data_IF_313119935626
#
_entry.id   IF_313119935626
#
_cell.length_a   1.000
_cell.length_b   1.000
_cell.length_c   1.000
_cell.angle_alpha   90.00
_cell.angle_beta   90.00
_cell.angle_gamma   90.00
#
_symmetry.space_group_name_H-M   'P 1'
#
loop_
_entity.id
_entity.type
_entity.pdbx_description
1 polymer ?
#
# COMPACT_ATOMS: atom_id res chain seq x y z
N UNK A 1 -6.33 -20.74 -6.06
CA UNK A 1 -5.92 -19.17 -6.59
C UNK A 1 -4.65 -19.21 -6.74
N UNK A 2 -4.24 -19.00 -8.18
CA UNK A 2 -2.86 -18.54 -8.13
C UNK A 2 -2.38 -17.53 -7.15
N UNK A 3 -1.17 -17.52 -6.60
CA UNK A 3 -0.55 -16.41 -5.55
C UNK A 3 0.07 -15.52 -6.36
N UNK A 4 -1.04 -14.42 -6.61
CA UNK A 4 -0.93 -13.63 -7.35
C UNK A 4 -0.51 -12.26 -6.60
N UNK A 5 0.76 -12.21 -6.42
CA UNK A 5 1.00 -11.45 -5.48
C UNK A 5 0.89 -9.53 -5.56
N UNK A 6 1.10 -8.88 -4.42
CA UNK A 6 0.77 -7.41 -4.51
C UNK A 6 1.56 -6.66 -5.49
N UNK A 7 1.52 -5.82 -6.40
CA UNK A 7 2.77 -4.46 -6.53
C UNK A 7 3.56 -3.79 -5.76
N UNK A 8 1.82 -3.19 -4.84
CA UNK A 8 2.14 -2.54 -3.82
C UNK A 8 1.45 -3.10 -2.26
N UNK A 9 2.22 -2.42 -1.23
CA UNK A 9 1.13 -2.43 -0.11
C UNK A 9 0.62 -0.85 -0.11
N UNK A 10 -0.18 -0.68 0.69
CA UNK A 10 -1.19 0.54 1.06
C UNK A 10 -1.03 0.75 2.19
N UNK A 11 -0.21 1.74 3.03
CA UNK A 11 -0.24 2.27 4.03
C UNK A 11 -0.83 3.79 4.10
N UNK A 12 -1.40 4.29 4.84
CA UNK A 12 -1.82 5.40 5.74
C UNK A 12 -0.60 6.00 7.18
N UNK A 13 -0.17 7.26 6.56
CA UNK A 13 0.28 8.11 7.79
C UNK A 13 -0.52 8.74 8.53
N UNK A 14 -0.26 9.16 9.37
CA UNK A 14 -1.07 9.97 10.32
C UNK A 14 -0.50 10.66 11.50
N UNK A 15 -0.37 12.20 11.75
CA UNK A 15 0.37 12.58 12.48
C UNK A 15 -0.51 12.61 13.99
N UNK A 16 0.02 12.14 14.67
CA UNK A 16 0.06 11.94 16.26
C UNK A 16 0.13 12.13 17.39
N UNK A 17 0.15 13.92 17.74
CA UNK A 17 1.38 14.42 18.78
C UNK A 17 2.46 14.73 18.05
N UNK A 18 3.02 14.67 16.98
CA UNK A 18 4.17 15.26 16.05
C UNK A 18 5.17 13.82 16.04
N UNK A 19 4.55 12.41 16.29
CA UNK A 19 5.05 11.35 15.63
C UNK A 19 3.93 10.92 14.46
N UNK A 20 5.10 10.57 13.37
CA UNK A 20 4.05 9.75 12.31
C UNK A 20 3.74 8.08 12.78
N UNK A 21 2.23 8.11 12.86
CA UNK A 21 1.90 6.72 13.14
C UNK A 21 1.57 5.96 11.61
N UNK A 22 2.53 5.33 11.21
CA UNK A 22 1.83 4.03 10.10
C UNK A 22 1.20 3.51 10.10
N UNK A 23 -0.16 2.60 9.59
CA UNK A 23 -0.85 1.67 9.43
C UNK A 23 -1.04 0.89 8.12
N UNK A 24 -1.06 -0.58 8.04
CA UNK A 24 -1.08 -0.53 6.73
C UNK A 24 -2.83 -1.08 6.76
N UNK A 25 -3.07 -0.29 5.35
CA UNK A 25 -4.17 -0.82 5.20
C UNK A 25 -5.06 -1.55 3.80
N UNK A 26 -4.47 -2.30 3.65
CA UNK A 26 -4.40 -3.00 2.37
C UNK A 26 -3.26 -2.95 1.38
N UNK A 27 -3.69 -3.64 0.07
CA UNK A 27 -2.54 -4.02 -0.89
C UNK A 27 -3.03 -3.32 -2.37
N UNK A 28 -2.42 -3.22 -3.46
CA UNK A 28 -2.50 -2.48 -4.70
C UNK A 28 -1.71 -3.71 -6.06
N UNK A 29 -2.80 -3.94 -6.99
CA UNK A 29 -2.31 -3.96 -8.17
C UNK A 29 -2.14 -3.09 -9.31
N UNK A 30 -0.56 -3.31 -10.03
CA UNK A 30 -0.72 -2.56 -11.34
C UNK A 30 -1.64 -3.10 -12.49
N UNK A 31 -2.20 -2.72 -13.51
CA UNK A 31 -2.38 -3.53 -14.27
C UNK A 31 -2.00 -3.19 -15.80
N UNK A 32 -1.52 -3.75 -17.10
CA UNK A 32 -0.66 -3.88 -18.31
C UNK A 32 -1.03 -2.18 -18.74
N UNK A 33 -2.01 -1.36 -18.49
CA UNK A 33 -2.49 -0.33 -19.04
C UNK A 33 -2.12 1.03 -18.18
N UNK A 34 -1.38 0.55 -17.15
CA UNK A 34 -0.77 1.48 -16.12
C UNK A 34 -1.79 2.40 -14.78
N UNK A 35 -3.34 1.41 -15.12
CA UNK A 35 -3.75 1.97 -14.03
C UNK A 35 -3.24 1.12 -12.37
N UNK A 36 -3.68 1.74 -11.41
CA UNK A 36 -3.68 1.06 -10.09
C UNK A 36 -4.95 0.53 -9.27
N UNK A 37 -5.34 -0.68 -8.74
CA UNK A 37 -6.59 -1.08 -8.07
C UNK A 37 -5.91 -0.92 -6.71
N UNK A 38 -6.53 -0.41 -6.05
CA UNK A 38 -6.61 -0.56 -3.84
C UNK A 38 -7.61 -1.69 -3.73
N UNK A 39 -7.17 -2.43 -3.15
CA UNK A 39 -8.08 -2.75 -2.12
C UNK A 39 -7.65 -2.76 -0.81
N UNK A 40 -8.78 -2.07 -0.08
CA UNK A 40 -8.63 -1.64 1.03
C UNK A 40 -9.13 -2.26 2.30
N UNK A 41 -8.67 -2.39 3.30
CA UNK A 41 -9.30 -3.53 4.62
C UNK A 41 -9.83 -2.34 5.25
N UNK A 42 -9.57 -1.29 5.46
CA UNK A 42 -10.22 0.02 5.97
C UNK A 42 -10.22 1.55 5.30
N UNK A 43 -11.30 2.08 5.29
CA UNK A 43 -11.65 3.57 4.89
C UNK A 43 -11.20 5.16 5.47
N UNK A 44 -9.54 5.17 4.99
CA UNK A 44 -8.69 5.98 6.06
C UNK A 44 -9.75 7.39 5.88
N UNK A 45 -9.77 8.23 6.99
CA UNK A 45 -10.26 10.01 7.06
C UNK A 45 -9.34 10.64 7.02
N UNK A 46 -9.44 11.67 6.28
CA UNK A 46 -8.46 12.75 5.88
C UNK A 46 -6.72 12.55 6.15
N UNK A 47 -6.59 11.12 5.70
CA UNK A 47 -5.20 10.91 6.32
C UNK A 47 -4.12 10.95 4.62
N UNK A 48 -2.84 10.72 5.08
CA UNK A 48 -2.68 10.35 3.61
C UNK A 48 -2.26 9.35 3.14
N UNK A 49 -2.42 8.40 1.99
CA UNK A 49 -2.49 6.95 1.70
C UNK A 49 -1.44 7.06 0.34
N UNK A 50 -0.54 6.30 0.88
CA UNK A 50 0.87 5.41 0.32
C UNK A 50 1.31 4.46 -0.17
N UNK A 51 1.18 4.17 -1.39
CA UNK A 51 1.68 2.91 -2.44
C UNK A 51 2.96 2.50 -2.25
N UNK A 52 3.29 1.60 -1.39
CA UNK A 52 4.96 0.97 -1.17
C UNK A 52 4.63 -0.22 -1.74
N UNK A 53 6.11 -0.12 -2.91
CA UNK A 53 6.32 -1.00 -3.84
C UNK A 53 6.71 -2.71 -2.64
N UNK A 54 5.85 -3.53 -3.31
CA UNK A 54 5.94 -5.22 -2.82
C UNK A 54 7.47 -5.39 -2.92
N UNK A 55 8.26 -5.53 -1.59
CA UNK A 55 9.73 -6.53 -2.04
C UNK A 55 9.18 -7.24 -2.85
N UNK A 56 10.29 -7.78 -4.03
CA UNK A 56 10.63 -8.58 -5.12
C UNK A 56 11.47 -9.94 -4.09
N UNK A 57 11.06 -10.99 -4.75
CA UNK A 57 11.46 -12.28 -3.35
C UNK A 57 12.98 -12.14 -3.40
N UNK A 58 13.43 -11.13 -4.19
CA UNK A 58 15.27 -10.98 -4.86
C UNK A 58 15.56 -10.08 -4.60
N UNK A 59 15.82 -9.18 -2.73
CA UNK A 59 16.12 -8.60 -2.45
C UNK A 59 17.19 -7.77 -3.41
N UNK A 60 16.99 -6.47 -3.87
CA UNK A 60 17.97 -5.26 -4.10
C UNK A 60 17.17 -4.30 -3.92
N UNK A 61 18.01 -3.29 -2.97
CA UNK A 61 16.99 -2.01 -2.49
C UNK A 61 18.00 -0.97 -3.38
#
# INVERSE_FOLDING_TARGET
>A
MSDVRPDYLVRVVKDVGGKDKWTDIGVAYKNARGSITVYLSALPLNDKILLIPAKDRNGSN
#
